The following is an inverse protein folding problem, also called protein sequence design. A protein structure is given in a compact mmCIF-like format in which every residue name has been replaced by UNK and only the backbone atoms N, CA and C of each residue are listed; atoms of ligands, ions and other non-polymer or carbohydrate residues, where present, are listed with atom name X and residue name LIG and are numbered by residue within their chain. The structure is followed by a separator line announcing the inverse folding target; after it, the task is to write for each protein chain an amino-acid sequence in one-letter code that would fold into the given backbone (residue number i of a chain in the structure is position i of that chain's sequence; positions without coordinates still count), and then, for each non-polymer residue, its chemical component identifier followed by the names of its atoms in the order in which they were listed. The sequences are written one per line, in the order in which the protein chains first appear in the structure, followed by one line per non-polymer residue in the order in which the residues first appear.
data_IF_048379466215
#
_entry.id   IF_048379466215
#
_cell.length_a   1.000
_cell.length_b   1.000
_cell.length_c   1.000
_cell.angle_alpha   90.00
_cell.angle_beta   90.00
_cell.angle_gamma   90.00
#
_symmetry.space_group_name_H-M   'P 1'
#
loop_
_entity.id
_entity.type
_entity.pdbx_description
1 polymer ?
#
# COMPACT_ATOMS: atom_id res chain seq x y z
N UNK A 1 -24.80 20.66 9.62
CA UNK A 1 -25.55 19.71 8.68
C UNK A 1 -24.71 19.40 7.07
N UNK A 2 -24.52 18.19 6.93
CA UNK A 2 -24.10 17.77 5.79
C UNK A 2 -24.94 17.28 4.98
N UNK A 3 -24.75 17.19 3.66
CA UNK A 3 -25.26 17.33 2.28
C UNK A 3 -25.91 15.81 2.44
N UNK A 4 -25.98 14.65 3.01
CA UNK A 4 -26.71 13.43 3.14
C UNK A 4 -25.78 12.90 2.67
N UNK A 5 -24.38 12.38 2.01
CA UNK A 5 -23.36 12.13 1.61
C UNK A 5 -24.21 10.28 1.69
N UNK A 6 -24.25 10.01 2.80
CA UNK A 6 -24.97 8.56 2.74
C UNK A 6 -26.02 8.55 1.74
N UNK A 7 -26.89 9.33 1.78
CA UNK A 7 -28.45 9.13 1.27
C UNK A 7 -28.31 9.32 -0.21
N UNK A 8 -27.35 10.27 -0.85
CA UNK A 8 -27.33 9.93 -2.33
C UNK A 8 -26.33 9.24 -2.32
N UNK A 9 -25.29 8.31 -2.17
CA UNK A 9 -25.06 7.20 -2.16
C UNK A 9 -25.65 5.76 -2.23
N UNK A 10 -26.68 5.81 -1.14
CA UNK A 10 -27.56 4.77 -0.96
C UNK A 10 -28.86 4.92 -2.33
N UNK A 11 -28.82 6.28 -2.91
CA UNK A 11 -29.65 5.93 -4.03
C UNK A 11 -29.12 5.35 -5.00
N UNK A 12 -28.17 6.07 -5.38
CA UNK A 12 -27.20 5.68 -6.95
C UNK A 12 -26.85 3.97 -6.63
N UNK A 13 -26.83 3.24 -5.40
CA UNK A 13 -26.85 1.88 -4.88
C UNK A 13 -28.07 1.26 -5.61
N UNK A 14 -29.28 2.17 -5.04
CA UNK A 14 -31.06 1.62 -5.70
C UNK A 14 -31.13 1.42 -7.65
N UNK A 15 -30.36 2.95 -7.92
CA UNK A 15 -30.61 3.35 -8.98
C UNK A 15 -30.04 2.38 -10.26
N UNK A 16 -28.71 1.70 -9.76
CA UNK A 16 -28.13 1.23 -10.88
C UNK A 16 -28.72 -0.41 -9.86
N UNK A 17 -29.27 -0.97 -9.46
CA UNK A 17 -30.00 -1.91 -8.96
C UNK A 17 -28.29 -2.59 -8.58
N UNK A 18 -27.32 -2.18 -8.36
CA UNK A 18 -25.59 -2.67 -7.83
C UNK A 18 -25.67 -3.28 -6.76
N UNK A 19 -26.47 -4.82 -6.51
CA UNK A 19 -26.25 -5.45 -5.36
C UNK A 19 -25.45 -7.25 -5.78
N UNK A 20 -24.72 -7.05 -5.02
CA UNK A 20 -24.21 -6.41 -3.66
C UNK A 20 -23.16 -5.79 -3.67
N UNK A 21 -23.29 -4.57 -2.82
CA UNK A 21 -22.47 -3.39 -2.35
C UNK A 21 -21.15 -3.68 -2.02
N UNK A 22 -20.07 -2.27 -1.79
CA UNK A 22 -19.46 -2.71 -1.12
C UNK A 22 -19.06 -0.75 -0.33
N UNK A 23 -19.12 -0.90 0.48
CA UNK A 23 -18.66 0.75 1.00
C UNK A 23 -17.25 0.49 1.84
N UNK A 24 -16.37 1.51 1.49
CA UNK A 24 -14.83 1.37 1.95
C UNK A 24 -15.20 3.09 3.27
N UNK A 25 -15.23 3.21 4.06
CA UNK A 25 -15.35 4.10 5.27
C UNK A 25 -14.52 4.14 6.27
N UNK A 26 -14.03 5.55 7.10
CA UNK A 26 -13.00 5.47 8.57
C UNK A 26 -14.07 4.70 9.31
N UNK A 27 -13.15 3.97 10.45
CA UNK A 27 -13.05 2.92 11.73
C UNK A 27 -14.72 3.19 12.05
N UNK A 28 -14.64 4.61 12.47
CA UNK A 28 -15.49 4.77 13.83
C UNK A 28 -16.87 5.14 12.83
N UNK A 29 -17.19 5.43 11.39
CA UNK A 29 -18.40 5.43 10.64
C UNK A 29 -19.39 4.30 9.99
N UNK A 30 -18.35 3.03 10.37
CA UNK A 30 -18.87 1.75 9.97
C UNK A 30 -20.68 1.51 10.78
N UNK A 31 -20.72 2.22 12.15
CA UNK A 31 -22.00 1.76 12.66
C UNK A 31 -22.95 2.64 11.97
N UNK A 32 -22.71 3.84 11.84
CA UNK A 32 -23.70 4.72 11.08
C UNK A 32 -24.00 4.27 9.85
N UNK A 33 -22.67 3.91 9.03
CA UNK A 33 -23.06 3.71 7.56
C UNK A 33 -23.78 2.29 7.54
N UNK A 34 -24.21 1.54 8.64
CA UNK A 34 -24.63 0.51 8.70
C UNK A 34 -26.48 0.92 8.69
N UNK A 35 -26.34 1.65 9.73
CA UNK A 35 -27.76 2.03 9.99
C UNK A 35 -28.13 2.89 9.16
N UNK A 36 -27.76 3.71 8.57
CA UNK A 36 -28.00 4.63 7.38
C UNK A 36 -28.43 3.60 6.17
N UNK A 37 -27.85 2.71 5.57
CA UNK A 37 -28.52 1.99 4.82
C UNK A 37 -29.41 1.29 4.93
N UNK A 38 -29.41 0.58 5.84
CA UNK A 38 -31.12 -0.17 6.45
C UNK A 38 -32.23 0.88 6.52
N UNK A 39 -31.92 2.07 7.03
CA UNK A 39 -33.00 3.39 7.29
C UNK A 39 -33.02 4.08 5.79
N UNK A 40 -32.57 4.12 5.23
CA UNK A 40 -32.94 4.17 3.93
C UNK A 40 -33.31 3.62 2.74
N UNK A 41 -32.93 2.40 2.61
CA UNK A 41 -33.00 1.64 1.10
C UNK A 41 -34.22 0.30 2.31
N UNK A 42 -35.50 0.19 1.88
CA UNK A 42 -36.60 -0.86 2.50
C UNK A 42 -35.98 -2.04 2.28
N UNK A 43 -35.59 -3.07 2.86
CA UNK A 43 -35.73 -4.53 2.96
C UNK A 43 -33.66 -4.65 2.75
N UNK A 44 -33.07 -3.64 2.68
CA UNK A 44 -31.15 -3.07 2.88
C UNK A 44 -31.05 -4.13 3.88
N UNK A 45 -29.67 -4.92 3.71
CA UNK A 45 -28.85 -5.65 4.75
C UNK A 45 -27.77 -5.25 4.69
N UNK A 46 -27.12 -4.52 5.81
CA UNK A 46 -25.75 -3.87 5.45
C UNK A 46 -25.22 -4.78 6.47
N UNK A 47 -23.58 -5.36 6.60
CA UNK A 47 -22.96 -5.73 7.78
C UNK A 47 -21.14 -5.53 7.17
N UNK A 48 -21.03 -5.26 8.46
CA UNK A 48 -19.44 -5.59 8.45
C UNK A 48 -18.45 -6.11 8.22
N UNK A 49 -17.90 -6.73 7.43
CA UNK A 49 -16.68 -6.90 6.85
C UNK A 49 -15.45 -6.56 8.12
N UNK A 50 -15.19 -7.52 8.81
CA UNK A 50 -13.86 -7.21 9.56
C UNK A 50 -12.51 -8.06 9.48
N UNK A 51 -13.05 -9.58 8.83
CA UNK A 51 -11.48 -9.59 8.48
C UNK A 51 -11.38 -11.36 7.82
N UNK A 52 -9.99 -11.11 7.71
CA UNK A 52 -9.77 -12.56 6.57
C UNK A 52 -8.32 -13.19 7.50
N UNK A 53 -8.69 -14.37 8.10
CA UNK A 53 -7.49 -15.25 8.60
C UNK A 53 -7.69 -15.26 10.01
N UNK A 54 -6.87 -15.81 10.95
CA UNK A 54 -6.98 -16.17 11.97
C UNK A 54 -5.75 -15.12 13.06
N UNK A 55 -6.33 -14.89 13.78
CA UNK A 55 -5.15 -14.36 15.19
C UNK A 55 -4.45 -15.54 16.11
N UNK A 56 -3.34 -15.43 16.25
CA UNK A 56 -2.48 -16.00 17.51
C UNK A 56 -3.36 -16.98 18.45
N UNK A 57 -4.62 -16.29 18.88
CA UNK A 57 -5.16 -16.70 20.12
C UNK A 57 -6.66 -17.45 19.72
N UNK A 58 -7.24 -17.61 17.95
CA UNK A 58 -8.03 -18.21 17.72
C UNK A 58 -7.87 -20.00 17.13
N UNK A 59 -9.04 -20.72 17.47
CA UNK A 59 -8.88 -21.92 16.58
C UNK A 59 -8.74 -21.77 15.31
N UNK A 60 -9.64 -21.35 14.64
CA UNK A 60 -10.15 -21.11 13.45
C UNK A 60 -10.14 -19.86 12.19
N UNK A 61 -9.54 -20.50 11.27
CA UNK A 61 -9.74 -19.53 10.21
C UNK A 61 -11.41 -18.63 9.88
N UNK A 62 -11.34 -17.20 9.77
CA UNK A 62 -12.50 -16.95 9.52
C UNK A 62 -12.27 -16.09 8.67
N UNK A 63 -13.72 -15.97 7.78
CA UNK A 63 -13.39 -15.27 5.74
C UNK A 63 -14.83 -14.43 5.92
N UNK A 64 -14.81 -13.16 6.62
CA UNK A 64 -16.49 -12.60 6.98
C UNK A 64 -16.30 -12.18 4.94
N UNK A 65 -15.56 -12.13 4.26
CA UNK A 65 -15.67 -11.82 2.90
C UNK A 65 -16.33 -13.06 2.09
N UNK A 66 -15.74 -14.53 2.31
CA UNK A 66 -16.53 -15.42 1.91
C UNK A 66 -17.83 -15.39 2.59
N UNK A 67 -18.24 -15.57 3.51
CA UNK A 67 -19.00 -16.08 4.13
C UNK A 67 -20.21 -15.30 3.33
N UNK A 68 -20.07 -13.49 3.79
CA UNK A 68 -21.17 -12.48 3.14
C UNK A 68 -21.39 -13.10 1.90
N UNK A 69 -20.71 -13.27 0.88
CA UNK A 69 -20.99 -13.87 -0.71
C UNK A 69 -21.68 -15.46 -0.73
N UNK A 70 -21.04 -16.51 0.26
CA UNK A 70 -22.10 -17.29 0.11
C UNK A 70 -23.33 -17.16 0.75
N UNK A 71 -23.46 -16.34 1.67
CA UNK A 71 -24.98 -15.95 2.41
C UNK A 71 -25.67 -15.45 1.26
N UNK A 72 -24.94 -14.03 0.45
CA UNK A 72 -26.06 -13.21 -0.14
C UNK A 72 -26.43 -14.38 -1.70
N UNK A 73 -25.55 -15.19 -2.00
CA UNK A 73 -25.65 -16.23 -2.82
C UNK A 73 -27.03 -16.97 -2.39
N UNK A 74 -27.19 -17.54 -1.31
CA UNK A 74 -28.27 -18.41 -0.86
C UNK A 74 -29.63 -17.44 -0.91
N UNK A 75 -29.45 -16.38 -0.63
CA UNK A 75 -30.48 -15.11 -0.28
C UNK A 75 -31.00 -15.16 -1.93
N UNK A 76 -30.22 -14.72 -2.25
CA UNK A 76 -30.39 -14.58 -3.70
C UNK A 76 -31.45 -16.07 -4.99
N UNK A 77 -30.62 -16.84 -4.54
CA UNK A 77 -31.34 -18.47 -4.89
C UNK A 77 -32.39 -18.73 -4.45
N UNK A 78 -32.88 -18.05 -2.88
CA UNK A 78 -34.03 -18.47 -2.48
C UNK A 78 -34.84 -17.07 -2.99
N UNK A 79 -34.91 -16.42 -3.10
CA UNK A 79 -35.64 -15.10 -3.56
C UNK A 79 -36.37 -15.30 -5.38
N UNK A 80 -35.10 -16.21 -6.35
CA UNK A 80 -35.17 -16.36 -7.40
C UNK A 80 -36.04 -17.32 -7.66
N UNK A 81 -36.77 -18.40 -6.93
CA UNK A 81 -37.27 -19.47 -6.45
C UNK A 81 -38.43 -19.27 -5.83
N UNK A 82 -38.58 -18.24 -5.07
CA UNK A 82 -39.91 -18.01 -4.41
C UNK A 82 -40.55 -16.82 -5.27
N UNK A 83 -39.82 -16.00 -6.11
CA UNK A 83 -40.34 -15.22 -7.09
C UNK A 83 -40.55 -13.78 -6.61
N UNK A 84 -39.36 -13.58 -5.70
CA UNK A 84 -39.27 -12.22 -4.91
C UNK A 84 -38.04 -11.65 -5.61
N UNK A 85 -37.80 -10.64 -4.88
CA UNK A 85 -37.40 -9.80 -5.21
C UNK A 85 -35.67 -9.68 -4.89
N UNK A 86 -34.88 -9.04 -5.56
CA UNK A 86 -33.14 -9.74 -5.48
C UNK A 86 -32.79 -8.77 -4.04
N UNK A 87 -31.74 -9.75 -3.85
CA UNK A 87 -31.49 -9.09 -2.20
C UNK A 87 -30.38 -7.85 -2.14
N UNK A 88 -31.36 -7.33 -1.28
CA UNK A 88 -29.71 -5.54 -1.18
C UNK A 88 -29.18 -5.86 0.05
N UNK A 89 -28.47 -6.34 -0.51
CA UNK A 89 -26.81 -6.15 0.58
C UNK A 89 -25.64 -5.58 0.37
N UNK A 90 -25.30 -4.78 1.46
CA UNK A 90 -23.74 -3.95 1.11
C UNK A 90 -23.36 -4.41 2.59
N UNK A 91 -21.82 -4.48 1.69
CA UNK A 91 -20.91 -4.64 2.60
C UNK A 91 -20.36 -3.39 3.52
N UNK A 92 -19.84 -3.18 4.63
CA UNK A 92 -19.22 -2.03 5.42
C UNK A 92 -17.86 -2.51 5.58
N UNK A 93 -16.66 -1.62 5.06
CA UNK A 93 -15.65 -2.25 5.05
C UNK A 93 -14.80 -1.11 6.06
N UNK A 94 -14.27 -0.77 6.75
CA UNK A 94 -13.12 -0.08 7.13
C UNK A 94 -12.01 0.25 6.47
N UNK A 95 -11.75 1.24 6.47
CA UNK A 95 -10.13 1.38 5.77
C UNK A 95 -9.21 0.79 6.31
N UNK A 96 -8.85 0.94 7.30
CA UNK A 96 -7.95 -0.06 8.44
C UNK A 96 -7.97 -1.53 8.00
N UNK A 97 -8.86 -2.19 8.14
CA UNK A 97 -9.39 -3.65 7.99
C UNK A 97 -8.88 -3.52 6.49
N UNK A 98 -9.83 -3.02 5.92
CA UNK A 98 -9.44 -3.55 4.07
C UNK A 98 -7.68 -3.30 3.78
N UNK A 99 -6.67 -2.95 4.53
CA UNK A 99 -5.27 -3.17 4.04
C UNK A 99 -4.71 -4.01 4.78
N UNK A 100 -5.29 -4.64 5.77
CA UNK A 100 -4.35 -5.56 7.17
C UNK A 100 -4.48 -6.62 6.17
N UNK A 101 -3.07 -6.85 5.73
CA UNK A 101 -2.79 -8.66 5.46
C UNK A 101 -1.60 -8.82 6.54
N UNK A 102 -1.09 -10.03 5.86
CA UNK A 102 0.12 -10.72 7.42
C UNK A 102 0.91 -10.32 7.85
N UNK A 103 1.14 -9.74 8.80
CA UNK A 103 2.07 -8.76 10.26
C UNK A 103 3.29 -9.31 9.60
N UNK A 104 4.53 -8.73 9.40
CA UNK A 104 5.57 -10.00 9.39
C UNK A 104 6.35 -9.27 10.90
N UNK A 105 7.11 -10.27 11.26
CA UNK A 105 8.13 -10.01 12.78
C UNK A 105 9.86 -10.26 11.78
N UNK A 106 10.43 -9.91 13.21
CA UNK A 106 11.58 -10.23 12.89
C UNK A 106 11.74 -11.87 13.11
N UNK A 107 12.47 -12.30 12.56
CA UNK A 107 13.33 -13.98 11.99
C UNK A 107 14.83 -14.14 12.81
N UNK A 108 15.08 -13.96 13.43
CA UNK A 108 16.12 -14.15 14.25
C UNK A 108 16.42 -15.11 15.32
N UNK A 109 17.94 -16.05 15.90
CA UNK A 109 18.41 -16.31 16.49
C UNK A 109 18.99 -15.57 17.61
N UNK A 110 18.94 -15.80 18.95
CA UNK A 110 19.93 -15.02 19.90
C UNK A 110 21.39 -15.77 20.23
N UNK A 111 22.18 -14.87 19.70
CA UNK A 111 23.88 -15.35 20.14
C UNK A 111 24.60 -14.39 21.11
N UNK A 112 25.35 -14.98 22.10
CA UNK A 112 26.11 -14.45 22.43
C UNK A 112 27.49 -13.40 21.51
N UNK A 113 27.46 -12.32 21.87
CA UNK A 113 28.54 -10.85 21.33
C UNK A 113 29.01 -10.08 21.94
N UNK A 114 29.95 -9.65 22.11
CA UNK A 114 30.88 -8.95 22.42
C UNK A 114 30.72 -7.40 21.48
N UNK A 115 30.03 -6.68 22.75
CA UNK A 115 29.59 -5.45 22.12
C UNK A 115 30.85 -4.43 21.76
N UNK A 116 31.19 -3.82 20.94
CA UNK A 116 32.86 -3.49 21.00
C UNK A 116 32.86 -1.65 21.83
N UNK A 117 31.65 -0.79 21.80
CA UNK A 117 30.96 0.04 22.74
C UNK A 117 31.23 -0.53 24.30
N UNK A 118 30.91 -1.10 25.04
CA UNK A 118 30.51 -1.15 26.34
C UNK A 118 31.56 -2.47 26.82
N UNK A 119 31.67 -3.36 25.75
CA UNK A 119 33.19 -4.15 26.16
C UNK A 119 32.14 -5.26 26.78
N UNK A 120 31.15 -5.68 26.78
CA UNK A 120 30.49 -6.71 27.52
C UNK A 120 29.84 -7.35 26.39
N UNK A 121 29.42 -8.85 27.15
CA UNK A 121 28.81 -9.58 26.20
C UNK A 121 27.53 -9.00 26.33
N UNK A 122 26.52 -9.51 24.89
CA UNK A 122 25.18 -9.60 25.04
C UNK A 122 24.76 -10.42 24.44
N UNK A 123 23.25 -10.15 24.87
CA UNK A 123 22.24 -11.36 23.79
C UNK A 123 22.29 -10.26 22.79
N UNK A 124 22.47 -11.04 21.24
CA UNK A 124 22.35 -9.96 20.03
C UNK A 124 21.57 -11.25 19.49
N UNK A 125 20.85 -10.41 18.26
CA UNK A 125 20.16 -11.03 16.64
C UNK A 125 20.84 -11.03 15.83
N UNK A 126 21.05 -12.88 15.69
CA UNK A 126 21.61 -13.64 14.84
C UNK A 126 20.80 -13.48 13.76
N UNK A 127 21.38 -14.13 12.44
CA UNK A 127 20.48 -14.78 11.37
C UNK A 127 20.49 -16.58 11.23
N UNK A 128 18.89 -16.75 11.11
CA UNK A 128 18.82 -18.19 11.23
C UNK A 128 19.53 -19.16 10.61
N UNK A 129 19.64 -18.44 8.78
CA UNK A 129 20.74 -19.19 8.24
C UNK A 129 22.20 -19.57 8.41
N UNK A 130 22.83 -18.25 8.15
CA UNK A 130 24.00 -18.64 8.51
C UNK A 130 24.28 -18.40 9.74
N UNK A 131 23.57 -18.25 11.53
CA UNK A 131 24.16 -17.80 12.40
C UNK A 131 24.97 -16.96 12.94
N UNK A 132 25.41 -16.27 12.14
CA UNK A 132 26.10 -14.74 12.29
C UNK A 132 25.52 -14.04 13.02
N UNK A 133 26.13 -13.46 13.91
CA UNK A 133 25.24 -12.19 14.62
C UNK A 133 25.37 -11.09 13.27
N UNK A 134 23.91 -10.44 13.22
CA UNK A 134 23.47 -9.17 12.42
C UNK A 134 24.17 -7.82 13.38
N UNK A 135 24.75 -7.20 12.94
CA UNK A 135 25.43 -5.68 13.25
C UNK A 135 25.12 -4.40 12.40
N UNK A 136 24.82 -3.55 13.06
CA UNK A 136 24.33 -1.73 12.39
C UNK A 136 25.75 -1.16 12.88
N UNK A 137 25.59 -0.14 12.20
CA UNK A 137 26.56 0.65 12.03
C UNK A 137 25.38 1.83 13.08
N UNK A 138 25.96 2.14 14.75
CA UNK A 138 25.58 3.28 15.21
C UNK A 138 26.45 4.35 15.58
N UNK A 139 26.42 5.76 15.49
CA UNK A 139 27.56 6.54 15.98
C UNK A 139 29.23 6.11 15.45
N UNK A 140 29.02 5.73 14.29
CA UNK A 140 30.29 5.73 13.44
C UNK A 140 30.94 3.96 13.90
N UNK A 141 30.45 3.52 15.03
CA UNK A 141 30.27 2.11 15.41
C UNK A 141 29.77 1.03 15.09
N UNK A 142 30.55 0.16 14.31
CA UNK A 142 29.51 -1.66 14.49
C UNK A 142 29.26 -2.30 15.60
N UNK A 143 28.17 -2.23 15.55
CA UNK A 143 27.46 -2.80 16.71
C UNK A 143 26.03 -3.72 16.73
N UNK A 144 26.51 -5.04 17.68
CA UNK A 144 25.29 -5.64 17.30
C UNK A 144 24.24 -5.42 17.68
N UNK A 145 23.19 -5.65 17.04
CA UNK A 145 21.55 -5.60 17.21
C UNK A 145 21.12 -6.69 18.51
N UNK A 146 21.10 -5.73 19.68
CA UNK A 146 20.41 -6.36 20.72
C UNK A 146 18.72 -6.53 20.43
N UNK A 147 18.25 -5.82 20.09
CA UNK A 147 16.21 -6.18 20.22
C UNK A 147 16.18 -6.58 19.07
N UNK A 148 15.30 -8.02 18.59
CA UNK A 148 14.44 -7.78 17.66
C UNK A 148 13.58 -6.69 17.41
N UNK A 149 13.37 -5.26 17.64
CA UNK A 149 12.06 -4.97 17.41
C UNK A 149 13.01 -3.28 16.56
N UNK A 150 14.59 -3.34 16.60
CA UNK A 150 15.27 -2.49 15.87
C UNK A 150 15.04 -3.26 13.99
N UNK A 151 15.02 -4.48 14.04
CA UNK A 151 14.92 -5.06 12.83
C UNK A 151 13.36 -5.15 12.59
N UNK A 152 12.57 -4.74 13.03
CA UNK A 152 10.88 -4.82 12.65
C UNK A 152 10.20 -3.33 12.20
N UNK A 153 11.35 -2.39 11.82
CA UNK A 153 11.03 -1.20 11.12
C UNK A 153 10.98 -1.24 9.74
N UNK A 154 11.77 -1.83 9.07
CA UNK A 154 11.94 -2.67 7.78
C UNK A 154 12.46 -4.49 7.85
N UNK A 155 11.81 -4.54 6.93
CA UNK A 155 12.04 -6.18 6.13
C UNK A 155 13.66 -6.08 5.51
N UNK A 156 14.39 -7.17 6.51
CA UNK A 156 15.81 -6.86 5.98
C UNK A 156 16.44 -8.52 5.67
N UNK A 157 17.63 -8.37 4.96
CA UNK A 157 17.62 -9.62 4.50
C UNK A 157 19.31 -9.73 5.11
N UNK A 158 19.94 -10.87 5.48
CA UNK A 158 21.19 -10.89 5.71
C UNK A 158 22.38 -10.49 5.26
N UNK A 159 23.27 -9.74 5.43
CA UNK A 159 24.29 -9.10 4.93
C UNK A 159 25.47 -9.76 5.23
N UNK A 160 25.36 -10.79 6.17
CA UNK A 160 27.39 -11.47 6.37
C UNK A 160 27.67 -12.00 5.21
N UNK A 161 28.55 -12.33 5.26
CA UNK A 161 29.48 -13.15 3.84
C UNK A 161 29.41 -14.39 4.22
N UNK A 162 29.12 -15.45 3.57
CA UNK A 162 29.45 -16.55 3.55
C UNK A 162 30.18 -17.65 2.20
N UNK A 163 30.99 -18.81 2.93
CA UNK A 163 31.14 -19.12 2.00
C UNK A 163 30.60 -19.92 1.06
N UNK A 164 30.42 -20.06 -0.63
CA UNK A 164 29.60 -20.43 -1.62
C UNK A 164 29.61 -20.03 -2.96
N UNK A 165 29.22 -20.44 -3.85
CA UNK A 165 29.17 -20.20 -5.10
C UNK A 165 29.08 -18.48 -4.89
N UNK A 166 29.75 -18.17 -5.91
CA UNK A 166 29.80 -16.60 -6.31
C UNK A 166 29.12 -16.22 -7.27
N UNK A 167 27.92 -15.45 -6.79
CA UNK A 167 26.78 -14.86 -7.60
C UNK A 167 27.52 -13.64 -8.64
N UNK A 168 26.79 -13.65 -9.99
CA UNK A 168 27.10 -12.67 -10.99
C UNK A 168 25.93 -11.44 -10.97
N UNK A 169 26.41 -10.77 -11.59
CA UNK A 169 25.52 -9.07 -11.29
C UNK A 169 23.42 -9.44 -11.46
N UNK A 170 23.71 -10.47 -12.20
CA UNK A 170 21.99 -11.40 -12.42
C UNK A 170 21.55 -12.23 -11.42
N UNK A 171 22.39 -12.50 -10.14
CA UNK A 171 22.28 -13.37 -9.60
C UNK A 171 22.62 -14.66 -9.88
N UNK A 172 22.90 -15.05 -10.74
CA UNK A 172 23.19 -16.66 -11.47
C UNK A 172 24.71 -16.93 -10.70
N UNK A 173 25.05 -18.36 -10.38
CA UNK A 173 26.12 -19.11 -10.66
C UNK A 173 27.29 -18.25 -11.34
N UNK A 174 28.63 -17.43 -11.16
CA UNK A 174 29.34 -17.11 -11.68
C UNK A 174 30.52 -18.82 -11.92
N UNK A 175 30.57 -18.20 -13.32
CA UNK A 175 31.29 -19.43 -14.06
C UNK A 175 32.85 -18.63 -14.20
N UNK A 176 33.88 -19.45 -14.09
CA UNK A 176 35.30 -19.32 -14.37
C UNK A 176 35.16 -19.60 -16.14
N UNK A 177 36.46 -19.01 -16.66
CA UNK A 177 36.53 -19.09 -17.97
C UNK A 177 36.52 -20.86 -18.43
N UNK A 178 36.53 -21.55 -18.06
CA UNK A 178 36.51 -22.74 -18.45
C UNK A 178 34.82 -23.05 -18.44
N UNK A 179 33.81 -22.77 -17.37
CA UNK A 179 32.80 -23.12 -17.38
C UNK A 179 32.30 -23.69 -16.55
N UNK A 180 33.19 -23.77 -15.44
CA UNK A 180 33.24 -24.13 -13.71
C UNK A 180 32.71 -23.26 -12.62
N UNK A 181 31.91 -23.36 -11.66
CA UNK A 181 31.33 -22.68 -10.95
C UNK A 181 32.34 -22.24 -10.20
N UNK A 182 32.00 -20.84 -9.37
CA UNK A 182 33.81 -20.26 -8.85
C UNK A 182 32.98 -20.61 -7.35
N UNK A 183 33.85 -21.45 -6.40
CA UNK A 183 33.54 -21.43 -4.93
C UNK A 183 34.32 -20.28 -4.68
N UNK A 184 33.81 -19.16 -3.42
CA UNK A 184 33.84 -18.02 -3.00
C UNK A 184 33.38 -17.73 -1.92
N UNK A 185 33.25 -16.46 -1.96
CA UNK A 185 32.65 -15.57 -1.00
C UNK A 185 31.39 -14.98 -1.25
N UNK A 186 30.12 -14.81 -0.65
CA UNK A 186 28.50 -14.36 -1.20
C UNK A 186 27.96 -14.06 -0.16
N UNK A 187 26.80 -12.92 -0.16
CA UNK A 187 26.27 -12.70 0.93
C UNK A 187 25.24 -13.37 1.49
N UNK A 188 25.02 -13.94 2.37
CA UNK A 188 24.04 -14.97 2.56
C UNK A 188 22.75 -14.98 2.62
N UNK A 189 21.95 -13.35 2.44
CA UNK A 189 20.91 -13.35 2.03
C UNK A 189 19.45 -14.15 2.41
N UNK A 190 19.29 -14.61 3.71
CA UNK A 190 18.56 -15.30 4.34
C UNK A 190 17.86 -14.22 4.60
N UNK A 191 16.29 -14.00 4.59
CA UNK A 191 15.51 -13.08 5.17
C UNK A 191 15.34 -13.01 6.82
N UNK A 192 15.68 -12.02 7.52
CA UNK A 192 15.33 -11.83 9.34
C UNK A 192 14.35 -11.45 9.44
N UNK A 193 13.42 -11.65 8.80
CA UNK A 193 11.62 -11.63 8.73
C UNK A 193 11.07 -13.28 8.26
N UNK A 194 9.93 -13.10 9.24
CA UNK A 194 9.08 -14.22 8.80
C UNK A 194 7.58 -13.32 8.49
N UNK A 195 6.64 -13.92 7.58
CA UNK A 195 5.56 -13.42 7.93
C UNK A 195 4.80 -14.04 9.03
N UNK A 196 4.03 -13.31 10.15
CA UNK A 196 3.20 -14.02 10.79
C UNK A 196 2.64 -15.09 10.25
N UNK A 197 2.38 -16.22 11.65
CA UNK A 197 1.60 -17.39 11.45
C UNK A 197 0.06 -17.14 10.89
N UNK A 198 0.18 -16.10 11.49
CA UNK A 198 -1.61 -15.47 11.86
C UNK A 198 -1.91 -15.17 10.10
N UNK A 199 -2.56 -16.43 9.39
CA UNK A 199 -2.92 -16.07 8.14
C UNK A 199 -3.59 -14.80 7.68
N UNK A 200 -3.34 -13.79 8.04
CA UNK A 200 -4.21 -12.35 7.92
C UNK A 200 -4.18 -12.26 6.81
N UNK A 201 -4.96 -12.20 5.43
CA UNK A 201 -4.58 -11.58 4.41
C UNK A 201 -5.56 -10.17 4.32
N UNK A 202 -4.96 -9.09 3.19
CA UNK A 202 -5.90 -8.09 3.15
C UNK A 202 -6.84 -8.31 2.29
N UNK A 203 -8.27 -7.86 3.02
CA UNK A 203 -9.74 -7.77 2.71
C UNK A 203 -9.71 -7.23 0.83
N UNK A 204 -8.71 -6.06 0.79
CA UNK A 204 -8.99 -5.78 -0.73
C UNK A 204 -8.13 -6.64 -1.92
N UNK A 205 -7.27 -7.11 -1.09
CA UNK A 205 -6.43 -7.95 -2.08
C UNK A 205 -7.26 -9.56 -2.04
N UNK A 206 -7.88 -10.04 -0.97
CA UNK A 206 -8.33 -11.29 -1.29
C UNK A 206 -9.85 -11.07 -2.18
N UNK A 207 -10.47 -9.85 -2.34
CA UNK A 207 -11.30 -9.76 -2.90
C UNK A 207 -11.16 -9.15 -4.48
N UNK A 208 -9.72 -8.93 -4.61
CA UNK A 208 -9.19 -8.78 -6.15
C UNK A 208 -8.48 -10.41 -6.72
N UNK A 209 -8.42 -11.13 -5.39
CA UNK A 209 -7.94 -12.55 -6.27
C UNK A 209 -9.03 -13.33 -6.40
N UNK A 210 -9.75 -12.88 -5.18
CA UNK A 210 -10.83 -14.72 -5.40
C UNK A 210 -12.37 -14.14 -5.47
N UNK A 211 -12.47 -12.50 -5.23
CA UNK A 211 -13.71 -12.16 -5.50
C UNK A 211 -14.01 -11.45 -6.83
N UNK A 212 -13.20 -11.19 -7.73
CA UNK A 212 -13.11 -10.14 -8.71
C UNK A 212 -14.75 -10.01 -9.28
N UNK A 213 -15.26 -8.86 -9.50
CA UNK A 213 -16.00 -8.56 -9.75
C UNK A 213 -17.83 -9.17 -9.52
N UNK A 214 -17.44 -9.99 -8.05
CA UNK A 214 -18.55 -10.47 -7.25
C UNK A 214 -19.36 -9.08 -6.50
N UNK A 215 -19.15 -8.02 -5.93
CA UNK A 215 -18.98 -6.56 -5.89
C UNK A 215 -19.17 -5.62 -6.94
N UNK A 216 -20.66 -4.99 -7.26
CA UNK A 216 -20.52 -4.64 -8.10
C UNK A 216 -20.77 -2.81 -8.22
N UNK A 217 -20.76 -2.66 -7.13
CA UNK A 217 -20.55 -1.08 -7.00
C UNK A 217 -19.90 -0.73 -5.71
N UNK A 218 -18.68 0.05 -5.75
CA UNK A 218 -17.89 0.11 -4.57
C UNK A 218 -18.03 2.12 -4.35
N UNK A 219 -18.41 2.17 -2.68
CA UNK A 219 -18.60 3.71 -2.44
C UNK A 219 -17.15 3.75 -1.69
N UNK A 220 -16.25 4.47 -2.00
CA UNK A 220 -15.50 4.95 -1.13
C UNK A 220 -15.63 6.38 -0.41
N UNK A 221 -15.79 6.32 0.92
CA UNK A 221 -15.89 7.63 1.55
C UNK A 221 -14.92 8.14 2.43
N UNK A 222 -14.54 9.68 2.17
CA UNK A 222 -13.35 10.08 2.75
C UNK A 222 -12.25 10.07 1.82
N UNK A 223 -12.49 9.75 0.29
CA UNK A 223 -11.50 9.44 -0.63
C UNK A 223 -10.33 10.39 -0.73
N UNK A 224 -10.18 11.44 -0.20
CA UNK A 224 -9.33 12.23 0.11
C UNK A 224 -8.14 11.44 0.78
N UNK A 225 -8.30 10.50 1.80
CA UNK A 225 -7.03 9.86 2.70
C UNK A 225 -6.64 8.85 1.58
N UNK A 226 -6.83 8.46 0.41
CA UNK A 226 -6.15 7.66 -0.71
C UNK A 226 -5.42 8.16 -1.46
N UNK A 227 -5.41 9.69 -1.02
CA UNK A 227 -4.18 10.23 -2.45
C UNK A 227 -2.68 9.93 -1.99
N UNK A 228 -2.10 9.64 -1.09
CA UNK A 228 -1.04 9.08 -0.66
C UNK A 228 -0.35 8.49 -1.83
N UNK A 229 1.02 8.43 -2.66
CA UNK A 229 1.80 7.48 -3.31
C UNK A 229 1.85 5.73 -3.04
N UNK A 230 2.38 5.93 -1.93
CA UNK A 230 2.80 4.37 -1.29
C UNK A 230 1.75 4.16 -0.09
N UNK A 231 0.64 4.48 0.31
CA UNK A 231 0.27 4.20 1.40
C UNK A 231 -0.85 2.86 1.29
N UNK A 232 -0.51 1.82 2.48
CA UNK A 232 -1.38 0.33 1.87
C UNK A 232 -2.92 0.81 1.88
N UNK A 233 -3.26 1.86 2.43
CA UNK A 233 -5.07 2.22 2.07
C UNK A 233 -5.02 3.06 0.65
N UNK A 234 -4.02 3.24 -0.23
CA UNK A 234 -4.28 4.15 -1.42
C UNK A 234 -4.00 2.56 -2.68
N UNK A 235 -3.06 1.62 -1.91
CA UNK A 235 -3.46 0.12 -2.88
C UNK A 235 -4.19 -0.70 -2.70
N UNK A 236 -5.01 -0.60 -1.17
CA UNK A 236 -6.15 -1.36 -0.97
C UNK A 236 -7.79 -0.61 -2.36
N UNK A 237 -7.62 0.67 -1.72
CA UNK A 237 -8.14 1.61 -2.42
C UNK A 237 -8.27 1.10 -3.52
N UNK A 238 -7.42 1.39 -4.66
CA UNK A 238 -6.87 0.74 -6.28
C UNK A 238 -7.41 -0.78 -6.18
N UNK A 239 -7.13 -1.72 -5.56
CA UNK A 239 -7.27 -2.47 -5.83
C UNK A 239 -8.96 -3.18 -5.87
N UNK A 240 -9.83 -2.42 -4.56
CA UNK A 240 -10.91 -2.69 -4.83
C UNK A 240 -11.73 -2.04 -6.25
N UNK A 241 -10.90 -0.84 -6.44
CA UNK A 241 -11.58 -0.25 -8.18
C UNK A 241 -11.69 -0.77 -8.47
N UNK A 242 -10.11 -1.27 -8.77
CA UNK A 242 -10.05 -2.92 -10.12
C UNK A 242 -10.71 -3.89 -9.92
N UNK A 243 -11.47 -4.22 -9.08
CA UNK A 243 -12.05 -5.49 -8.78
C UNK A 243 -13.60 -5.30 -9.04
N UNK A 244 -14.14 -4.20 -8.88
CA UNK A 244 -15.57 -3.70 -9.07
C UNK A 244 -16.39 -3.07 -10.34
N UNK A 245 -17.22 -3.07 -11.05
CA UNK A 245 -17.65 -2.34 -11.98
C UNK A 245 -17.89 -1.34 -11.89
N UNK A 246 -18.51 -0.66 -10.67
CA UNK A 246 -18.45 0.80 -10.51
C UNK A 246 -18.21 0.93 -9.52
N UNK A 247 -17.61 2.42 -9.68
CA UNK A 247 -17.13 2.95 -8.14
C UNK A 247 -17.79 4.76 -7.90
N UNK A 248 -17.86 5.01 -7.02
CA UNK A 248 -18.75 5.82 -5.98
C UNK A 248 -17.75 6.72 -5.22
N UNK A 249 -17.10 7.94 -5.43
CA UNK A 249 -16.27 8.28 -4.43
C UNK A 249 -16.73 9.53 -3.73
N UNK A 250 -16.65 9.64 -3.12
CA UNK A 250 -17.01 10.68 -1.95
C UNK A 250 -16.23 11.36 -1.09
N UNK A 251 -15.88 12.38 -0.81
CA UNK A 251 -15.30 13.95 0.27
C UNK A 251 -15.40 15.20 -0.01
N UNK A 252 -15.66 15.26 1.64
CA UNK A 252 -15.90 16.91 1.79
C UNK A 252 -14.50 17.80 1.09
N UNK A 253 -13.37 17.12 0.99
CA UNK A 253 -12.20 18.11 -0.40
C UNK A 253 -11.67 17.16 -0.85
N UNK A 254 -11.88 17.23 -2.30
CA UNK A 254 -11.27 16.77 -3.23
C UNK A 254 -9.55 17.47 -3.40
N UNK A 255 -10.01 18.53 -3.17
CA UNK A 255 -8.22 19.35 -3.56
C UNK A 255 -7.45 19.71 -2.15
N UNK A 256 -5.97 19.59 -1.68
CA UNK A 256 -5.37 19.89 -1.30
C UNK A 256 -4.31 20.74 -1.59
N UNK A 257 -4.57 22.03 -2.30
CA UNK A 257 -3.84 22.97 -2.41
C UNK A 257 -2.94 22.71 -3.64
N UNK A 258 -2.46 21.39 -3.46
CA UNK A 258 -1.09 21.03 -5.22
C UNK A 258 -2.05 20.42 -6.12
N UNK A 259 -1.60 20.55 -6.93
CA UNK A 259 -2.16 19.36 -8.25
C UNK A 259 -1.50 17.86 -7.48
N UNK A 260 -0.16 17.69 -6.90
CA UNK A 260 0.25 16.41 -7.22
C UNK A 260 -0.71 15.60 -6.01
N UNK A 261 -1.38 16.41 -4.93
CA UNK A 261 -2.53 16.08 -4.16
C UNK A 261 -3.75 15.11 -4.34
N UNK A 262 -3.94 15.80 -5.89
CA UNK A 262 -5.25 14.67 -6.43
C UNK A 262 -4.35 13.48 -7.81
N UNK A 263 -3.20 13.77 -8.03
CA UNK A 263 -2.56 13.04 -8.77
C UNK A 263 -2.29 11.32 -8.99
N UNK A 264 -2.25 10.84 -7.80
CA UNK A 264 -2.19 9.24 -7.52
C UNK A 264 -3.49 8.62 -7.28
N UNK A 265 -4.70 10.04 -6.69
CA UNK A 265 -5.93 9.55 -6.38
C UNK A 265 -7.05 9.16 -8.03
N UNK A 266 -7.03 10.56 -9.01
CA UNK A 266 -6.83 10.65 -10.38
C UNK A 266 -6.44 9.52 -11.07
N UNK A 267 -4.82 8.88 -11.03
CA UNK A 267 -4.59 7.51 -11.65
C UNK A 267 -4.97 6.45 -11.06
N UNK A 268 -5.51 6.45 -10.18
CA UNK A 268 -6.37 5.06 -9.27
C UNK A 268 -7.87 5.01 -10.04
N UNK A 269 -8.57 6.10 -10.19
CA UNK A 269 -10.00 6.01 -10.83
C UNK A 269 -10.26 6.39 -12.37
N UNK A 270 -9.47 6.91 -13.11
CA UNK A 270 -8.90 7.46 -14.18
C UNK A 270 -8.23 6.49 -15.53
N UNK A 271 -9.07 5.73 -15.76
CA UNK A 271 -8.04 5.35 -17.24
C UNK A 271 -7.03 5.91 -17.59
N UNK A 272 -7.98 7.20 -18.72
CA UNK A 272 -7.39 8.26 -19.10
C UNK A 272 -5.67 8.37 -18.50
N UNK A 273 -6.05 9.08 -16.89
CA UNK A 273 -4.63 9.44 -16.51
C UNK A 273 -3.64 8.45 -16.67
N UNK A 274 -3.53 7.24 -15.99
CA UNK A 274 -3.50 5.99 -15.96
C UNK A 274 -2.52 5.82 -17.62
N UNK A 275 -3.45 6.42 -18.48
CA UNK A 275 -2.65 5.54 -19.98
C UNK A 275 -1.90 7.18 -20.47
N UNK A 276 -1.89 7.93 -20.06
CA UNK A 276 -1.08 8.96 -20.66
C UNK A 276 0.14 9.91 -19.51
N UNK A 277 -0.11 9.10 -18.46
CA UNK A 277 0.86 9.08 -17.17
C UNK A 277 1.40 7.94 -16.30
N UNK A 278 2.73 8.16 -16.57
CA UNK A 278 3.29 6.79 -15.40
C UNK A 278 3.13 6.97 -14.05
N UNK A 279 2.86 5.88 -13.22
CA UNK A 279 3.09 5.87 -11.90
C UNK A 279 4.01 6.75 -10.66
N UNK A 280 5.46 6.96 -11.68
CA UNK A 280 6.15 8.45 -11.25
C UNK A 280 6.37 9.45 -11.98
N UNK A 281 5.35 9.84 -12.98
CA UNK A 281 5.27 10.68 -13.43
C UNK A 281 4.88 12.36 -12.74
N UNK A 282 4.66 11.78 -11.42
CA UNK A 282 4.17 13.33 -10.51
C UNK A 282 5.00 14.81 -10.93
N UNK A 283 5.90 14.85 -11.66
CA UNK A 283 6.78 15.83 -11.68
C UNK A 283 6.12 16.47 -13.05
N UNK A 284 5.95 15.31 -14.33
CA UNK A 284 5.36 15.55 -15.36
C UNK A 284 3.93 16.60 -15.32
N UNK A 285 3.49 15.74 -14.28
CA UNK A 285 1.55 16.47 -13.96
C UNK A 285 1.61 17.46 -13.41
N UNK A 286 2.63 18.11 -12.67
CA UNK A 286 2.92 18.94 -11.45
C UNK A 286 3.42 20.01 -12.86
N UNK A 287 4.13 19.78 -13.61
CA UNK A 287 4.29 20.87 -15.29
C UNK A 287 3.52 20.66 -15.91
N UNK A 288 2.44 20.09 -15.87
CA UNK A 288 1.14 20.53 -17.29
C UNK A 288 -0.49 21.11 -16.57
N UNK A 289 -0.06 20.51 -14.94
CA UNK A 289 -1.52 21.25 -14.73
C UNK A 289 -1.28 21.36 -13.07
N UNK A 290 0.00 21.62 -12.56
CA UNK A 290 0.53 22.23 -11.37
C UNK A 290 1.14 23.70 -11.54
N UNK A 291 1.24 24.67 -10.72
CA UNK A 291 1.72 25.87 -10.25
C UNK A 291 3.74 25.28 -9.81
N UNK A 292 4.75 25.65 -10.73
CA UNK A 292 6.30 25.50 -10.31
C UNK A 292 6.58 26.89 -10.34
N UNK A 293 7.43 26.76 -9.14
CA UNK A 293 8.29 27.90 -8.81
C UNK A 293 9.93 27.60 -9.24
N UNK A 294 10.11 28.05 -10.06
CA UNK A 294 12.12 27.52 -10.47
C UNK A 294 12.73 29.25 -9.85
N UNK A 295 13.62 28.35 -9.06
CA UNK A 295 14.68 29.28 -8.31
C UNK A 295 15.59 29.25 -8.67
N UNK A 296 16.20 30.29 -9.67
CA UNK A 296 17.57 30.46 -10.53
C UNK A 296 19.06 31.34 -9.32
N UNK A 297 19.32 30.07 -8.46
CA UNK A 297 20.54 30.82 -7.92
C UNK A 297 22.21 31.09 -9.19
N UNK A 298 22.09 32.43 -9.42
CA UNK A 298 23.15 32.92 -9.95
C UNK A 298 24.20 32.77 -8.96
N UNK A 299 25.09 32.19 -9.36
CA UNK A 299 26.49 32.90 -8.63
C UNK A 299 27.19 33.86 -9.08
N UNK A 300 26.62 34.95 -8.27
CA UNK A 300 26.84 36.34 -7.91
C UNK A 300 28.48 36.70 -7.46
N UNK A 301 29.37 35.91 -7.99
CA UNK A 301 30.97 36.93 -7.72
C UNK A 301 31.42 37.16 -9.49
N UNK A 302 31.24 38.34 -9.69
CA UNK A 302 32.83 39.02 -10.77
C UNK A 302 33.90 38.45 -9.91
N UNK A 303 34.62 38.05 -10.97
CA UNK A 303 36.00 37.62 -10.35
C UNK A 303 36.44 36.09 -10.55
N UNK A 304 36.16 35.33 -11.19
CA UNK A 304 37.36 34.23 -11.54
C UNK A 304 36.79 33.56 -13.20
N UNK A 305 37.54 33.71 -14.11
CA UNK A 305 37.99 32.91 -15.10
C UNK A 305 38.69 32.11 -14.72
N UNK A 306 38.04 30.79 -14.41
CA UNK A 306 38.97 30.19 -14.83
C UNK A 306 37.69 29.09 -15.28
N UNK A 307 38.26 28.65 -16.36
CA UNK A 307 37.21 27.99 -17.52
C UNK A 307 37.91 26.61 -17.56
N UNK A 308 36.79 25.59 -16.85
CA UNK A 308 36.89 24.31 -16.68
C UNK A 308 37.11 23.33 -18.06
N UNK A 309 38.39 23.29 -17.97
CA UNK A 309 39.61 22.41 -19.20
C UNK A 309 38.50 22.00 -20.12
N UNK A 310 37.60 20.67 -19.67
CA UNK A 310 36.92 19.65 -19.93
C UNK A 310 35.68 19.29 -20.73
N UNK A 311 34.52 20.30 -20.45
CA UNK A 311 33.44 20.59 -20.49
C UNK A 311 32.46 21.93 -20.79
N UNK A 312 32.33 22.65 -21.71
CA UNK A 312 31.65 24.18 -21.98
C UNK A 312 30.23 23.46 -21.15
N UNK A 313 29.65 22.70 -20.29
CA UNK A 313 28.25 22.99 -19.74
C UNK A 313 27.61 23.59 -18.90
N UNK A 314 27.26 24.82 -18.71
CA UNK A 314 26.42 25.41 -17.83
C UNK A 314 25.53 24.95 -16.56
N UNK A 315 26.17 23.92 -15.85
CA UNK A 315 24.79 22.93 -15.22
C UNK A 315 23.65 24.33 -14.52
N UNK A 316 23.08 24.38 -14.73
CA UNK A 316 22.04 25.31 -13.50
C UNK A 316 21.38 24.30 -12.69
N UNK A 317 21.59 24.19 -11.37
CA UNK A 317 20.76 23.51 -10.39
C UNK A 317 19.16 24.05 -10.32
N UNK A 318 18.65 24.40 -11.37
CA UNK A 318 17.29 24.50 -11.47
C UNK A 318 16.73 23.50 -10.45
N UNK A 319 16.12 23.82 -9.15
CA UNK A 319 15.31 23.43 -8.38
C UNK A 319 13.71 23.94 -8.55
N UNK A 320 12.74 23.37 -9.62
CA UNK A 320 11.54 23.06 -8.99
C UNK A 320 11.04 23.05 -8.03
N UNK A 321 10.15 24.38 -7.22
CA UNK A 321 9.20 23.98 -5.93
C UNK A 321 7.74 24.12 -6.48
N UNK A 322 6.80 22.88 -6.07
CA UNK A 322 5.61 22.83 -6.58
C UNK A 322 5.04 24.08 -5.74
N UNK A 323 4.29 24.93 -6.38
CA UNK A 323 3.31 25.80 -5.43
C UNK A 323 1.82 25.53 -5.13
N UNK A 324 1.13 26.26 -4.38
CA UNK A 324 -0.12 25.61 -4.59
C UNK A 324 -1.23 26.11 -5.33
N UNK A 325 -2.03 25.60 -6.26
CA UNK A 325 -2.15 25.83 -7.38
C UNK A 325 -2.94 24.90 -8.58
N UNK A 326 -3.80 25.04 -8.97
CA UNK A 326 -4.12 23.74 -10.34
C UNK A 326 -4.60 24.46 -11.18
N UNK A 327 -4.83 24.31 -12.15
CA UNK A 327 -5.33 23.71 -13.98
C UNK A 327 -6.68 23.09 -13.84
N UNK A 328 -7.74 24.11 -14.09
CA UNK A 328 -9.12 23.44 -14.25
C UNK A 328 -8.81 22.34 -15.60
N UNK A 329 -7.99 22.22 -16.46
CA UNK A 329 -8.41 21.15 -17.34
C UNK A 329 -7.71 19.80 -16.79
N UNK A 330 -7.59 19.52 -15.42
CA UNK A 330 -7.63 18.51 -14.83
C UNK A 330 -8.76 17.82 -14.63
N UNK A 331 -9.93 17.94 -14.74
CA UNK A 331 -10.94 17.51 -14.35
C UNK A 331 -11.92 17.72 -16.09
N UNK A 332 -11.43 18.00 -17.13
CA UNK A 332 -11.82 18.38 -18.46
C UNK A 332 -11.77 16.86 -19.09
#
# INVERSE_FOLDING_TARGET
MGTGKTTISTGVIELLDAYPAIVLCPPHLVPKWIREIEEVIPGAYAREIRRIGRNSDEVYDVNDVREFLDQYKEAYDTAQKKGGSKPKWVAVVAHTSAKFGAGWQPAVITRKARDPLTGKIVDACACPGCGKVVMVEKDGFVVPVTYASELAEKRQFCHNRIPGWELDADGRTKLDANGDSVWGTRPCGTPLFELNGARRHSISEYITKHAKGAFKLLIADEVHQFKSKSSDRGVAFHQLVTAVKWTLTLTGTFFGGKSTSIFWLLHRLNHGVRRDFAFHDEKRWARLYGVLETTRRRRRNEDADEDGVYTGNRRYRNQAKEQPGVSPAIVS
#
